data_IF_659684684097
#
_entry.id   IF_659684684097
#
_cell.length_a   1.000
_cell.length_b   1.000
_cell.length_c   1.000
_cell.angle_alpha   90.00
_cell.angle_beta   90.00
_cell.angle_gamma   90.00
#
_symmetry.space_group_name_H-M   'P 1'
#
loop_
_entity.id
_entity.type
_entity.pdbx_description
1 polymer ?
#
# COMPACT_ATOMS: atom_id res chain seq x y z
N UNK A 1 -7.05 -12.40 -18.01
CA UNK A 1 -7.16 -10.78 -17.91
C UNK A 1 -6.31 -10.48 -16.82
N UNK A 2 -5.18 -10.04 -16.79
CA UNK A 2 -3.72 -9.91 -15.76
C UNK A 2 -4.55 -8.81 -14.14
N UNK A 3 -4.46 -9.28 -13.32
CA UNK A 3 -4.77 -8.15 -12.09
C UNK A 3 -4.69 -6.74 -12.78
N UNK A 4 -3.58 -5.98 -12.91
CA UNK A 4 -3.08 -4.95 -13.19
C UNK A 4 -4.12 -4.17 -14.49
N UNK A 5 -4.32 -5.08 -15.34
CA UNK A 5 -5.74 -4.87 -16.15
C UNK A 5 -6.99 -4.45 -15.65
N UNK A 6 -7.30 -5.30 -14.40
CA UNK A 6 -8.76 -5.20 -14.25
C UNK A 6 -8.79 -4.07 -13.27
N UNK A 7 -7.98 -3.98 -12.20
CA UNK A 7 -7.64 -3.15 -10.95
C UNK A 7 -7.12 -1.92 -11.21
N UNK A 8 -5.98 -1.95 -12.31
CA UNK A 8 -5.44 -0.87 -12.02
C UNK A 8 -4.12 -1.07 -11.35
N UNK A 9 -3.09 -0.54 -11.22
CA UNK A 9 -1.86 -0.74 -9.94
C UNK A 9 -2.07 -0.38 -9.06
N UNK A 10 -2.83 1.45 -8.97
CA UNK A 10 -3.27 1.71 -7.55
C UNK A 10 -4.60 1.02 -7.28
N UNK A 11 -4.75 -0.08 -6.53
CA UNK A 11 -5.89 -0.81 -6.09
C UNK A 11 -5.86 -1.54 -4.68
N UNK A 12 -6.48 -1.94 -4.11
CA UNK A 12 -6.58 -2.55 -2.84
C UNK A 12 -6.00 -3.80 -3.50
N UNK A 13 -6.24 -4.88 -4.33
CA UNK A 13 -5.79 -6.17 -5.02
C UNK A 13 -4.34 -5.78 -5.02
N UNK A 14 -3.98 -4.51 -5.97
CA UNK A 14 -2.45 -4.89 -6.23
C UNK A 14 -1.98 -4.69 -5.19
N UNK A 15 -2.48 -3.61 -4.11
CA UNK A 15 -1.44 -3.63 -2.99
C UNK A 15 -1.12 -5.08 -1.91
N UNK A 16 -2.23 -5.60 -1.68
CA UNK A 16 -2.64 -6.77 -1.40
C UNK A 16 -1.76 -8.48 -1.95
N UNK A 17 -1.67 -7.80 -3.15
CA UNK A 17 -0.63 -9.00 -3.84
C UNK A 17 1.40 -8.82 -4.15
N UNK A 18 0.99 -7.17 -3.71
CA UNK A 18 2.74 -6.89 -4.23
C UNK A 18 2.87 -7.50 -2.61
N UNK A 19 2.07 -7.13 -1.60
CA UNK A 19 2.79 -7.20 0.08
C UNK A 19 3.15 -9.00 0.31
N UNK A 20 2.12 -10.06 -0.53
CA UNK A 20 1.88 -11.30 -0.17
C UNK A 20 3.66 -11.91 -1.36
N UNK A 21 3.45 -11.36 -2.42
CA UNK A 21 4.77 -11.21 -3.32
C UNK A 21 5.70 -11.24 -2.82
N UNK A 22 6.35 -10.07 -1.49
CA UNK A 22 7.23 -9.43 -1.08
C UNK A 22 7.75 -10.84 0.15
N UNK A 23 6.60 -10.50 1.05
CA UNK A 23 6.53 -11.59 1.76
C UNK A 23 7.61 -13.50 1.33
N UNK A 24 6.63 -13.08 0.20
CA UNK A 24 7.13 -14.86 -0.27
C UNK A 24 8.10 -14.72 -0.84
N UNK A 25 8.56 -14.10 -1.88
CA UNK A 25 10.54 -13.49 -2.11
C UNK A 25 11.12 -13.49 -1.17
N UNK A 26 10.64 -12.54 -0.17
CA UNK A 26 11.86 -11.98 1.10
C UNK A 26 12.05 -13.00 2.09
N UNK A 27 10.76 -14.26 1.97
CA UNK A 27 11.20 -15.43 2.96
C UNK A 27 10.78 -14.67 4.49
N UNK A 28 10.01 -13.22 4.47
CA UNK A 28 9.44 -12.63 5.95
C UNK A 28 8.43 -13.76 6.87
N UNK A 29 8.47 -12.93 7.95
CA UNK A 29 6.84 -12.73 8.68
C UNK A 29 5.88 -12.14 8.20
N UNK A 30 6.48 -10.94 7.68
CA UNK A 30 5.75 -9.54 7.81
C UNK A 30 6.18 -8.80 6.26
N UNK A 31 5.62 -8.51 5.65
CA UNK A 31 5.85 -7.56 4.38
C UNK A 31 4.83 -6.64 4.23
N UNK A 32 5.15 -5.28 3.47
CA UNK A 32 4.63 -4.27 3.35
C UNK A 32 4.61 -3.54 1.66
N UNK A 33 3.56 -3.17 1.48
CA UNK A 33 3.85 -2.53 -0.42
C UNK A 33 3.06 -1.31 -0.12
N UNK A 34 3.50 -0.71 -1.09
CA UNK A 34 2.43 0.91 -1.42
C UNK A 34 2.14 0.94 -2.68
N UNK A 35 1.55 1.13 -3.51
CA UNK A 35 1.46 1.50 -4.92
C UNK A 35 0.45 2.88 -4.78
N UNK A 36 0.56 4.27 -5.45
CA UNK A 36 -0.14 5.43 -5.49
C UNK A 36 0.87 6.63 -6.33
N UNK A 37 -0.17 7.70 -6.23
CA UNK A 37 -0.17 8.60 -7.01
C UNK A 37 0.67 9.78 -6.06
N UNK A 38 2.30 9.67 -6.40
CA UNK A 38 2.12 11.01 -6.00
C UNK A 38 2.52 12.15 -6.86
N UNK A 39 2.25 12.12 -7.87
CA UNK A 39 1.96 13.58 -8.68
C UNK A 39 3.49 13.60 -9.13
N UNK A 40 3.51 15.04 -9.96
CA UNK A 40 2.33 16.19 -9.85
C UNK A 40 1.14 15.73 -10.86
N UNK A 41 1.46 14.73 -12.03
CA UNK A 41 0.74 14.15 -13.10
C UNK A 41 0.46 12.49 -12.69
N UNK A 42 -0.61 11.80 -13.30
CA UNK A 42 -0.77 10.77 -13.07
C UNK A 42 -2.08 10.37 -12.72
N UNK A 43 -2.61 11.05 -11.89
CA UNK A 43 -4.08 11.12 -11.05
C UNK A 43 -5.16 11.74 -12.37
N UNK A 44 -6.39 11.32 -11.92
CA UNK A 44 -7.70 11.08 -12.26
C UNK A 44 -8.79 11.53 -11.33
N UNK A 45 -9.75 12.16 -11.94
CA UNK A 45 -11.34 12.03 -10.92
C UNK A 45 -11.30 10.90 -9.62
N UNK A 46 -11.12 10.26 -10.06
CA UNK A 46 -11.61 8.63 -9.61
C UNK A 46 -10.10 8.04 -8.60
N UNK A 47 -9.43 8.55 -8.91
CA UNK A 47 -7.63 8.13 -8.48
C UNK A 47 -6.90 9.62 -8.41
N UNK A 48 -6.97 10.18 -7.40
CA UNK A 48 -6.37 11.84 -7.59
C UNK A 48 -4.66 11.60 -6.93
N UNK A 49 -4.02 12.48 -7.32
CA UNK A 49 -2.55 12.67 -6.90
C UNK A 49 -3.19 12.92 -5.29
N UNK A 50 -2.19 12.37 -4.68
CA UNK A 50 -2.08 11.45 -3.16
C UNK A 50 -2.65 10.38 -2.86
N UNK A 51 -3.41 10.00 -3.70
CA UNK A 51 -4.44 8.19 -3.39
C UNK A 51 -2.37 7.23 -3.31
N UNK A 52 -3.13 6.75 -2.10
CA UNK A 52 -1.91 5.66 -2.05
C UNK A 52 -2.56 4.29 -1.31
N UNK A 53 -2.03 2.96 -1.74
CA UNK A 53 -2.62 2.13 -0.91
C UNK A 53 -1.97 1.30 -0.78
N UNK A 54 -2.05 0.87 0.80
CA UNK A 54 -0.68 0.10 1.33
C UNK A 54 -1.24 -1.23 1.80
N UNK A 55 -0.08 -2.39 1.30
CA UNK A 55 -0.61 -3.92 1.30
C UNK A 55 0.09 -4.79 2.82
N UNK A 56 -0.64 -4.82 3.80
CA UNK A 56 0.52 -5.30 4.96
C UNK A 56 0.01 -7.25 4.96
N UNK A 57 0.97 -7.89 5.18
CA UNK A 57 0.65 -9.74 5.11
C UNK A 57 1.60 -9.88 6.78
N UNK A 58 0.98 -10.95 7.11
CA UNK A 58 1.62 -11.76 7.99
C UNK A 58 1.12 -12.84 8.43
N UNK A 59 1.45 -13.38 9.97
CA UNK A 59 0.60 -14.72 10.52
C UNK A 59 -1.31 -14.50 10.51
N UNK A 60 -1.64 -13.35 10.35
CA UNK A 60 -2.76 -13.36 10.44
C UNK A 60 -3.73 -12.89 8.78
N UNK A 61 -2.71 -13.11 8.10
CA UNK A 61 -3.24 -13.01 6.15
C UNK A 61 -2.90 -11.40 6.06
N UNK A 62 -3.03 -10.76 5.19
CA UNK A 62 -3.40 -9.93 4.53
C UNK A 62 -3.96 -8.75 4.31
N UNK A 63 -3.93 -7.62 4.92
CA UNK A 63 -5.13 -6.31 4.71
C UNK A 63 -4.44 -5.41 3.90
N UNK A 64 -4.95 -4.23 3.43
CA UNK A 64 -4.55 -3.12 3.00
C UNK A 64 -5.68 -1.77 3.56
N UNK A 65 -4.85 -0.57 3.16
CA UNK A 65 -5.45 1.11 4.12
C UNK A 65 -5.26 1.61 2.59
N UNK A 66 -5.90 2.38 2.87
CA UNK A 66 -5.96 3.52 1.72
C UNK A 66 -6.07 4.97 2.65
N UNK A 67 -5.14 5.79 1.39
CA UNK A 67 -5.20 6.89 2.04
C UNK A 67 -4.70 8.07 0.89
N UNK A 68 -5.68 9.04 1.15
CA UNK A 68 -5.26 10.26 0.19
C UNK A 68 -4.37 11.08 1.15
N UNK A 69 -2.99 11.89 0.40
CA UNK A 69 -2.15 12.93 1.11
C UNK A 69 -2.15 13.47 0.33
N UNK A 70 -1.48 14.78 1.35
CA UNK A 70 -2.00 16.11 0.45
C UNK A 70 -0.11 16.57 0.76
N UNK A 71 0.29 17.28 -0.02
CA UNK A 71 1.15 18.01 -0.75
C UNK A 71 2.11 17.70 -2.02
N UNK A 72 2.96 18.26 -2.08
CA UNK A 72 4.04 17.85 -3.58
C UNK A 72 4.58 16.22 -3.42
N UNK A 73 5.15 15.85 -4.46
CA UNK A 73 5.57 14.40 -4.66
C UNK A 73 6.90 14.26 -3.75
N UNK A 74 7.29 15.15 -2.90
CA UNK A 74 7.93 14.59 -2.28
C UNK A 74 7.71 14.49 -0.78
N UNK A 75 6.15 15.04 -0.08
CA UNK A 75 5.37 15.20 0.89
C UNK A 75 4.78 14.01 1.05
N UNK A 76 4.22 13.94 -0.44
CA UNK A 76 3.29 11.95 -0.20
C UNK A 76 3.90 11.14 -0.66
N UNK A 77 5.46 11.21 -0.79
CA UNK A 77 6.39 9.73 -0.32
C UNK A 77 6.89 9.43 0.82
N UNK A 78 6.90 11.10 1.58
CA UNK A 78 7.48 10.95 2.96
C UNK A 78 5.96 10.36 3.64
N UNK A 79 5.31 10.88 3.87
CA UNK A 79 3.83 10.60 4.49
C UNK A 79 3.45 8.94 4.04
N UNK A 80 3.52 8.65 3.10
CA UNK A 80 3.55 7.26 2.70
C UNK A 80 4.48 6.54 2.87
N UNK A 81 5.61 6.83 3.45
CA UNK A 81 6.57 5.77 4.34
C UNK A 81 6.51 5.56 5.66
N UNK A 82 5.79 6.68 5.68
CA UNK A 82 5.57 6.83 7.77
C UNK A 82 4.54 5.93 7.70
N UNK A 83 3.27 6.63 6.96
CA UNK A 83 2.09 5.57 7.50
C UNK A 83 2.38 3.84 6.97
N UNK A 84 3.17 3.40 5.96
CA UNK A 84 3.66 1.94 5.91
C UNK A 84 4.25 1.53 7.03
N UNK A 85 4.92 1.92 7.71
CA UNK A 85 5.50 1.74 9.26
C UNK A 85 4.11 1.57 9.95
N UNK A 86 3.91 3.09 10.32
CA UNK A 86 2.28 2.79 11.27
C UNK A 86 1.74 1.77 11.21
N UNK A 87 1.12 0.73 9.66
CA UNK A 87 0.17 0.08 9.03
C UNK A 87 0.44 -1.44 9.59
N UNK A 88 2.14 -1.34 9.34
CA UNK A 88 2.64 -2.72 9.85
C UNK A 88 3.11 -2.82 11.62
N UNK A 89 2.82 -1.69 12.33
CA UNK A 89 3.06 -1.60 13.55
C UNK A 89 2.08 -1.58 14.07
N UNK A 90 0.98 -1.59 13.60
CA UNK A 90 -0.22 -1.76 14.20
C UNK A 90 -1.06 -3.10 13.71
N UNK A 91 -1.01 -3.26 13.18
CA UNK A 91 -0.57 -4.60 12.21
C UNK A 91 -0.53 -5.93 13.15
N UNK A 92 1.12 -5.47 13.65
CA UNK A 92 1.70 -6.26 14.79
C UNK A 92 1.08 -6.46 15.96
N UNK A 93 0.90 -5.08 16.15
CA UNK A 93 0.61 -4.91 17.94
C UNK A 93 -1.28 -5.44 18.47
N UNK A 94 -1.96 -5.55 17.36
CA UNK A 94 -3.20 -5.22 17.17
C UNK A 94 -3.99 -6.57 17.30
N UNK A 95 -3.58 -7.57 16.57
CA UNK A 95 -3.83 -8.92 15.91
C UNK A 95 -3.27 -10.24 17.15
N UNK A 96 -2.63 -9.52 18.04
CA UNK A 96 -2.03 -10.81 19.11
C UNK A 96 -3.44 -10.81 20.67
N UNK A 97 -4.48 -10.14 20.08
CA UNK A 97 -5.52 -10.63 21.14
C UNK A 97 -6.25 -11.33 20.48
#
# INVERSE_FOLDING_TARGET
>A
QDMLDTYGAVSEQVAKAMAEGARTVGQTTYAVSTTGIAGPGGGSPEKPVGLVWFGVTGPHGTVAHKANLIGNREDIRQSAAELALYYVYTYITEKGK
#
